data_IF_732100017659
#
_entry.id   IF_732100017659
#
_cell.length_a   1.000
_cell.length_b   1.000
_cell.length_c   1.000
_cell.angle_alpha   90.00
_cell.angle_beta   90.00
_cell.angle_gamma   90.00
#
_symmetry.space_group_name_H-M   'P 1'
#
loop_
_entity.id
_entity.type
_entity.pdbx_description
1 polymer ?
#
# COMPACT_ATOMS: atom_id res chain seq x y z
N UNK A 1 -22.07 -17.95 -33.78
CA UNK A 1 -23.33 -17.82 -32.07
C UNK A 1 -22.68 -18.80 -31.11
N UNK A 2 -22.38 -20.05 -32.13
CA UNK A 2 -22.19 -21.43 -30.90
C UNK A 2 -20.85 -21.08 -30.09
N UNK A 3 -19.78 -20.46 -30.86
CA UNK A 3 -18.41 -20.28 -30.52
C UNK A 3 -18.80 -19.45 -28.85
N UNK A 4 -19.92 -18.20 -28.98
CA UNK A 4 -19.86 -16.98 -28.21
C UNK A 4 -21.04 -17.98 -27.17
N UNK A 5 -21.99 -18.89 -27.21
CA UNK A 5 -22.68 -19.87 -26.07
C UNK A 5 -21.94 -20.66 -25.94
N UNK A 6 -20.51 -21.45 -26.40
CA UNK A 6 -19.95 -21.67 -25.56
C UNK A 6 -18.77 -21.09 -24.44
N UNK A 7 -18.97 -19.84 -25.13
CA UNK A 7 -17.82 -19.39 -23.89
C UNK A 7 -18.50 -19.00 -23.16
N UNK A 8 -19.71 -18.25 -22.98
CA UNK A 8 -20.93 -18.09 -22.04
C UNK A 8 -21.13 -18.61 -21.26
N UNK A 9 -21.18 -20.26 -21.65
CA UNK A 9 -21.49 -21.24 -20.64
C UNK A 9 -20.27 -21.39 -19.95
N UNK A 10 -18.87 -21.63 -20.23
CA UNK A 10 -18.12 -21.35 -19.52
C UNK A 10 -17.69 -20.76 -18.49
N UNK A 11 -18.02 -19.13 -19.02
CA UNK A 11 -17.71 -18.48 -18.09
C UNK A 11 -18.81 -18.19 -16.44
N UNK A 12 -20.00 -18.97 -17.13
CA UNK A 12 -21.28 -18.44 -15.77
C UNK A 12 -20.82 -20.03 -15.03
N UNK A 13 -19.74 -20.97 -15.12
CA UNK A 13 -19.71 -21.89 -13.97
C UNK A 13 -18.43 -21.83 -13.60
N UNK A 14 -17.31 -20.80 -14.63
CA UNK A 14 -16.05 -20.20 -14.08
C UNK A 14 -15.76 -19.34 -13.09
N UNK A 15 -16.76 -18.43 -13.72
CA UNK A 15 -17.42 -17.09 -12.70
C UNK A 15 -17.75 -17.04 -11.53
N UNK A 16 -18.48 -17.97 -10.91
CA UNK A 16 -18.90 -18.40 -9.32
C UNK A 16 -17.95 -19.38 -8.85
N UNK A 17 -17.22 -20.27 -9.21
CA UNK A 17 -16.05 -20.80 -8.83
C UNK A 17 -14.71 -19.88 -8.31
N UNK A 18 -14.33 -18.87 -9.49
CA UNK A 18 -12.94 -18.12 -9.02
C UNK A 18 -13.62 -17.40 -7.87
N UNK A 19 -15.28 -17.09 -7.82
CA UNK A 19 -15.81 -15.97 -7.28
C UNK A 19 -15.98 -16.65 -5.62
N UNK A 20 -16.26 -18.26 -5.37
CA UNK A 20 -15.95 -18.40 -4.01
C UNK A 20 -14.79 -18.93 -3.77
N UNK A 21 -13.68 -19.11 -4.90
CA UNK A 21 -12.02 -19.26 -4.82
C UNK A 21 -11.65 -17.87 -3.37
N UNK A 22 -12.01 -17.14 -4.29
CA UNK A 22 -11.50 -15.37 -3.89
C UNK A 22 -12.04 -15.56 -2.63
N UNK A 23 -13.59 -15.32 -2.41
CA UNK A 23 -14.04 -15.28 -0.96
C UNK A 23 -13.06 -15.99 0.00
N UNK A 24 -13.06 -17.58 -0.22
CA UNK A 24 -12.23 -18.30 0.39
C UNK A 24 -10.58 -17.51 0.87
N UNK A 25 -10.11 -17.45 -0.24
CA UNK A 25 -8.62 -16.87 0.31
C UNK A 25 -8.73 -15.34 1.26
N UNK A 26 -9.85 -14.12 0.16
CA UNK A 26 -9.94 -13.49 1.06
C UNK A 26 -9.95 -13.51 2.74
N UNK A 27 -11.05 -14.47 3.33
CA UNK A 27 -11.50 -14.97 4.58
C UNK A 27 -10.50 -15.14 5.47
N UNK A 28 -9.40 -15.95 4.65
CA UNK A 28 -7.67 -16.50 4.78
C UNK A 28 -6.94 -15.64 5.50
N UNK A 29 -6.89 -14.72 4.28
CA UNK A 29 -6.32 -13.41 4.22
C UNK A 29 -6.70 -12.18 5.52
N UNK A 30 -7.75 -12.12 5.35
CA UNK A 30 -8.02 -11.51 6.24
C UNK A 30 -7.81 -11.70 8.03
N UNK A 31 -8.18 -12.88 8.30
CA UNK A 31 -7.80 -13.88 9.48
C UNK A 31 -6.32 -13.61 9.70
N UNK A 32 -5.54 -13.97 8.67
CA UNK A 32 -4.17 -13.89 8.73
C UNK A 32 -3.48 -12.68 9.52
N UNK A 33 -4.26 -11.77 9.01
CA UNK A 33 -3.71 -10.23 9.32
C UNK A 33 -4.45 -9.76 10.47
N UNK A 34 -5.61 -9.81 10.80
CA UNK A 34 -6.14 -10.17 12.39
C UNK A 34 -4.97 -10.66 13.77
N UNK A 35 -4.73 -11.85 13.06
CA UNK A 35 -4.07 -12.61 13.75
C UNK A 35 -2.74 -12.05 13.92
N UNK A 36 -2.28 -11.41 13.02
CA UNK A 36 -0.91 -10.40 12.84
C UNK A 36 -0.86 -9.23 13.95
N UNK A 37 -2.03 -8.36 13.74
CA UNK A 37 -2.54 -6.95 14.67
C UNK A 37 -2.64 -7.70 15.82
N UNK A 38 -3.26 -8.31 16.56
CA UNK A 38 -3.15 -9.45 17.48
C UNK A 38 -2.17 -10.01 18.31
N UNK A 39 -1.09 -10.28 17.85
CA UNK A 39 -0.12 -10.72 17.70
C UNK A 39 0.88 -9.50 18.82
N UNK A 40 1.06 -10.30 20.00
CA UNK A 40 2.00 -9.60 21.14
C UNK A 40 3.30 -10.49 21.49
N UNK A 41 3.88 -11.38 20.62
CA UNK A 41 5.20 -12.37 21.00
C UNK A 41 5.85 -11.50 20.66
N UNK A 42 7.03 -11.62 21.47
CA UNK A 42 8.73 -10.96 21.06
C UNK A 42 8.81 -10.94 19.56
N UNK A 43 9.71 -10.11 19.41
CA UNK A 43 10.02 -9.77 17.94
C UNK A 43 11.10 -10.98 17.34
N UNK A 44 10.96 -11.60 16.12
CA UNK A 44 11.20 -12.52 15.73
C UNK A 44 12.60 -12.74 15.53
N UNK A 45 13.09 -13.85 16.35
CA UNK A 45 14.64 -13.88 16.17
C UNK A 45 15.03 -14.48 14.17
N UNK A 46 14.61 -14.80 13.71
CA UNK A 46 14.75 -14.75 12.05
C UNK A 46 14.42 -13.53 11.59
N UNK A 47 13.91 -12.57 12.04
CA UNK A 47 14.03 -11.01 11.59
C UNK A 47 15.35 -10.52 11.62
N UNK A 48 15.93 -10.21 10.04
CA UNK A 48 17.14 -9.64 9.60
C UNK A 48 16.39 -8.02 8.98
N UNK A 49 16.56 -6.99 10.32
CA UNK A 49 16.44 -5.89 9.82
C UNK A 49 17.02 -4.52 8.61
N UNK A 50 18.15 -5.65 7.99
CA UNK A 50 18.66 -5.27 6.88
C UNK A 50 17.60 -5.76 5.52
N UNK A 51 16.95 -6.72 5.04
CA UNK A 51 16.01 -7.01 4.67
C UNK A 51 14.81 -6.60 4.67
N UNK A 52 14.25 -6.35 6.00
CA UNK A 52 13.21 -4.89 6.60
C UNK A 52 13.60 -3.96 5.79
N UNK A 53 14.88 -3.18 6.21
CA UNK A 53 15.01 -1.93 5.18
C UNK A 53 14.68 -1.80 4.12
N UNK A 54 15.30 -2.67 3.49
CA UNK A 54 15.12 -3.04 1.99
C UNK A 54 13.89 -2.75 1.36
N UNK A 55 12.86 -4.15 2.09
CA UNK A 55 11.11 -3.93 1.81
C UNK A 55 11.13 -2.64 1.80
N UNK A 56 10.67 -1.80 3.15
CA UNK A 56 10.51 -0.77 2.78
C UNK A 56 11.06 0.29 2.51
N UNK A 57 12.32 0.39 2.30
CA UNK A 57 13.04 1.62 1.35
C UNK A 57 12.51 1.13 -0.22
N UNK A 58 11.76 -0.03 -0.75
CA UNK A 58 11.17 0.06 -2.42
C UNK A 58 10.03 0.50 -1.95
N UNK A 59 8.90 0.43 -0.97
CA UNK A 59 7.70 1.07 -0.65
C UNK A 59 7.43 2.49 -0.85
N UNK A 60 9.14 2.89 -0.40
CA UNK A 60 9.01 4.44 -0.37
C UNK A 60 9.68 4.99 -1.77
N UNK A 61 10.16 4.33 -2.77
CA UNK A 61 10.45 4.35 -4.08
C UNK A 61 9.16 4.36 -5.06
N UNK A 62 8.71 3.31 -4.34
CA UNK A 62 7.32 3.10 -4.78
C UNK A 62 6.27 4.13 -4.52
N UNK A 63 6.32 4.79 -3.63
CA UNK A 63 5.20 5.89 -3.29
C UNK A 63 6.22 7.14 -4.22
N UNK A 64 7.34 7.51 -4.14
CA UNK A 64 7.93 8.51 -5.23
C UNK A 64 7.38 8.36 -6.45
N UNK A 65 7.43 7.15 -7.21
CA UNK A 65 6.72 6.85 -8.01
C UNK A 65 5.32 7.26 -8.68
N UNK A 66 4.22 7.03 -7.13
CA UNK A 66 2.97 7.24 -7.22
C UNK A 66 2.67 8.74 -7.23
N UNK A 67 3.48 9.47 -6.10
CA UNK A 67 3.73 10.94 -6.10
C UNK A 67 3.86 11.55 -7.19
N UNK A 68 5.02 11.21 -7.80
CA UNK A 68 5.67 11.60 -9.34
C UNK A 68 4.38 11.57 -10.64
N UNK A 69 3.53 10.75 -10.38
CA UNK A 69 2.41 10.22 -10.94
C UNK A 69 1.22 10.89 -11.16
N UNK A 70 0.93 11.18 -9.51
CA UNK A 70 -0.27 12.17 -9.44
C UNK A 70 -0.14 13.47 -9.74
N UNK A 71 1.32 13.75 -9.63
CA UNK A 71 1.08 15.51 -10.21
C UNK A 71 1.44 15.22 -11.77
N UNK A 72 1.70 14.29 -12.90
CA UNK A 72 1.39 14.45 -13.78
C UNK A 72 -0.22 14.26 -14.54
N UNK A 73 -0.39 13.34 -13.99
CA UNK A 73 -1.68 12.87 -14.39
C UNK A 73 -2.79 14.12 -14.19
N UNK A 74 -2.09 15.09 -12.37
CA UNK A 74 -3.05 16.45 -12.24
C UNK A 74 -2.97 17.55 -13.12
N UNK A 75 -1.67 17.50 -13.80
CA UNK A 75 -1.40 19.13 -14.20
C UNK A 75 -0.99 19.04 -16.10
N UNK A 76 -0.73 17.76 -16.54
CA UNK A 76 -0.17 17.58 -17.80
C UNK A 76 -0.96 17.09 -18.86
N UNK A 77 -1.33 15.83 -18.09
CA UNK A 77 -2.49 15.50 -19.28
C UNK A 77 -4.42 15.48 -19.12
N UNK A 78 -4.81 15.95 -18.59
CA UNK A 78 -6.36 16.63 -18.53
C UNK A 78 -6.79 16.33 -20.11
N UNK A 79 -6.23 16.82 -21.22
CA UNK A 79 -6.76 17.30 -22.11
C UNK A 79 -6.01 15.91 -23.21
N UNK A 80 -5.23 15.05 -22.71
CA UNK A 80 -4.55 14.09 -23.83
C UNK A 80 -5.30 12.37 -23.16
N UNK A 81 -5.28 12.48 -21.66
CA UNK A 81 -6.31 11.58 -20.65
C UNK A 81 -7.98 11.27 -21.18
N UNK A 82 -8.64 12.44 -21.10
CA UNK A 82 -9.68 12.35 -21.27
C UNK A 82 -10.05 11.95 -22.66
N UNK A 83 -9.25 11.84 -24.12
CA UNK A 83 -9.50 11.11 -24.96
C UNK A 83 -8.88 10.10 -25.33
N UNK A 84 -8.10 8.95 -24.08
CA UNK A 84 -7.50 7.74 -23.83
C UNK A 84 -8.37 7.50 -23.06
N UNK A 85 -9.16 7.65 -21.84
CA UNK A 85 -9.55 6.96 -21.18
C UNK A 85 -10.55 7.72 -20.51
N UNK A 86 -11.86 7.91 -20.47
CA UNK A 86 -12.71 8.56 -19.37
C UNK A 86 -12.71 7.81 -18.13
N UNK A 87 -13.56 8.95 -17.16
CA UNK A 87 -13.37 8.78 -15.48
C UNK A 87 -13.88 7.17 -15.33
N UNK A 88 -14.67 6.86 -15.66
CA UNK A 88 -15.41 5.49 -15.35
C UNK A 88 -14.50 4.18 -15.94
N UNK A 89 -14.08 4.34 -16.62
CA UNK A 89 -12.47 3.66 -17.24
C UNK A 89 -11.41 3.43 -16.17
N UNK A 90 -10.94 4.94 -15.84
CA UNK A 90 -9.67 5.64 -15.42
C UNK A 90 -10.07 4.46 -13.66
N UNK A 91 -11.13 5.10 -13.35
CA UNK A 91 -11.93 3.75 -12.02
C UNK A 91 -11.76 2.53 -12.26
N UNK A 92 -12.09 1.69 -12.88
CA UNK A 92 -11.59 0.74 -13.15
C UNK A 92 -10.23 0.24 -13.13
N UNK A 93 -9.31 0.81 -14.02
CA UNK A 93 -8.32 0.81 -14.21
C UNK A 93 -7.63 0.82 -12.85
N UNK A 94 -7.56 1.80 -12.32
CA UNK A 94 -6.68 2.47 -11.13
C UNK A 94 -7.37 1.79 -9.76
N UNK A 95 -8.39 1.08 -9.92
CA UNK A 95 -8.88 0.32 -7.99
C UNK A 95 -8.84 -1.10 -8.39
N UNK A 96 -9.41 -1.38 -9.72
CA UNK A 96 -9.27 -3.01 -10.31
C UNK A 96 -7.97 -3.71 -11.00
N UNK A 97 -8.35 -3.50 -12.20
CA UNK A 97 -7.55 -4.04 -12.77
C UNK A 97 -6.72 -4.23 -13.18
N UNK A 98 -5.53 -3.13 -12.90
CA UNK A 98 -3.92 -2.48 -12.13
C UNK A 98 -3.85 -3.44 -11.30
N UNK A 99 -4.09 -3.32 -9.81
CA UNK A 99 -4.13 -4.12 -9.12
C UNK A 99 -4.08 -5.83 -9.24
N UNK A 100 -4.81 -6.24 -9.76
CA UNK A 100 -5.36 -7.25 -10.12
C UNK A 100 -4.15 -8.25 -11.12
N UNK A 101 -3.89 -7.35 -11.84
CA UNK A 101 -2.90 -7.42 -13.35
C UNK A 101 -1.35 -8.00 -12.41
N UNK A 102 -1.45 -6.83 -11.72
CA UNK A 102 0.01 -6.86 -10.89
C UNK A 102 0.02 -8.21 -10.05
N UNK A 103 -1.06 -8.26 -9.21
CA UNK A 103 -1.22 -9.33 -8.27
C UNK A 103 -1.06 -11.00 -9.27
N UNK A 104 -1.46 -11.09 -10.09
CA UNK A 104 -1.49 -12.25 -10.92
C UNK A 104 -0.11 -12.79 -11.34
N UNK A 105 0.69 -11.05 -11.81
CA UNK A 105 2.20 -11.12 -12.26
C UNK A 105 3.32 -11.55 -11.45
N UNK A 106 3.21 -11.11 -10.13
CA UNK A 106 3.75 -10.94 -9.33
C UNK A 106 3.71 -12.85 -8.66
N UNK A 107 2.72 -13.30 -8.66
CA UNK A 107 2.62 -14.85 -8.72
C UNK A 107 3.29 -15.83 -9.66
N UNK A 108 3.72 -15.24 -10.73
CA UNK A 108 4.68 -15.88 -11.75
C UNK A 108 6.18 -15.51 -11.12
N UNK A 109 6.43 -14.20 -10.91
CA UNK A 109 7.72 -13.85 -10.76
C UNK A 109 8.53 -14.23 -9.18
N UNK A 110 9.75 -14.33 -9.02
CA UNK A 110 10.62 -14.54 -7.81
C UNK A 110 10.45 -13.47 -7.09
N UNK A 111 10.07 -13.71 -5.61
CA UNK A 111 9.84 -12.40 -4.48
C UNK A 111 10.70 -11.30 -4.47
N UNK A 112 12.28 -11.80 -4.78
CA UNK A 112 13.60 -10.93 -4.40
C UNK A 112 13.77 -10.72 -5.75
N UNK A 113 13.35 -10.90 -6.87
CA UNK A 113 14.14 -10.54 -8.54
C UNK A 113 13.56 -8.52 -8.82
N UNK A 114 14.43 -8.32 -9.30
CA UNK A 114 14.47 -7.11 -9.77
C UNK A 114 13.49 -6.76 -10.63
N UNK A 115 12.57 -7.70 -11.34
CA UNK A 115 11.63 -7.89 -12.10
C UNK A 115 10.26 -7.45 -11.21
N UNK A 116 9.98 -8.11 -10.04
CA UNK A 116 8.77 -7.64 -9.33
C UNK A 116 8.37 -6.36 -9.05
N UNK A 117 10.22 -5.71 -8.37
CA UNK A 117 10.02 -4.44 -7.64
C UNK A 117 10.41 -3.10 -8.97
N UNK A 118 10.42 -3.61 -10.30
CA UNK A 118 9.78 -2.54 -11.03
C UNK A 118 8.60 -2.63 -11.76
N UNK A 119 8.12 -3.66 -11.89
CA UNK A 119 6.70 -3.97 -12.08
C UNK A 119 5.38 -3.02 -11.27
N UNK A 120 5.94 -3.19 -9.77
CA UNK A 120 5.82 -2.65 -8.65
C UNK A 120 5.89 -1.19 -8.88
N UNK A 121 6.90 -0.67 -9.44
CA UNK A 121 7.04 0.78 -9.49
C UNK A 121 6.43 1.04 -11.10
N UNK A 122 6.43 0.84 -11.87
CA UNK A 122 5.35 0.68 -13.32
C UNK A 122 3.96 0.89 -12.55
N UNK A 123 3.34 0.35 -11.93
CA UNK A 123 2.04 -0.03 -11.41
C UNK A 123 1.88 1.16 -10.56
N UNK A 124 3.03 1.91 -9.34
CA UNK A 124 2.48 2.53 -8.64
C UNK A 124 2.72 4.13 -9.44
N UNK A 125 3.80 4.14 -10.61
CA UNK A 125 3.27 5.45 -11.50
C UNK A 125 2.24 5.56 -12.41
N UNK A 126 1.76 4.56 -12.70
CA UNK A 126 0.37 4.14 -13.46
C UNK A 126 -0.70 4.81 -12.87
N UNK A 127 -0.86 4.03 -11.53
CA UNK A 127 -2.11 4.34 -10.54
C UNK A 127 -1.91 6.11 -10.01
N UNK A 128 -1.03 6.66 -10.03
CA UNK A 128 -0.41 7.96 -9.78
C UNK A 128 -0.83 8.62 -10.61
N UNK A 129 -0.42 8.52 -11.74
CA UNK A 129 -1.21 9.38 -13.10
C UNK A 129 -3.32 9.18 -12.75
N UNK A 130 -3.52 8.20 -13.11
CA UNK A 130 -4.48 7.51 -12.76
C UNK A 130 -5.71 8.33 -11.56
N UNK A 131 -4.81 8.12 -10.79
CA UNK A 131 -5.17 8.83 -9.17
C UNK A 131 -5.35 10.01 -9.15
N UNK A 132 -4.40 10.92 -10.28
CA UNK A 132 -3.88 12.67 -10.13
C UNK A 132 -5.25 12.84 -11.48
N UNK A 133 -5.09 12.19 -12.43
CA UNK A 133 -6.48 12.21 -13.07
C UNK A 133 -8.10 12.23 -12.32
N UNK A 134 -8.07 11.66 -12.11
CA UNK A 134 -9.45 10.92 -11.32
C UNK A 134 -9.73 12.52 -10.14
N UNK A 135 -8.93 13.51 -9.31
CA UNK A 135 -8.88 14.13 -8.48
C UNK A 135 -8.13 15.32 -8.56
N UNK A 136 -7.81 15.57 -10.04
CA UNK A 136 -7.08 17.30 -10.10
C UNK A 136 -8.07 18.24 -9.94
N UNK A 137 -9.51 18.29 -9.92
CA UNK A 137 -10.19 19.22 -9.13
C UNK A 137 -10.15 19.11 -7.79
N UNK A 138 -9.73 17.85 -7.24
CA UNK A 138 -9.98 18.36 -5.37
C UNK A 138 -8.63 19.11 -4.72
N UNK A 139 -8.62 19.60 -3.37
CA UNK A 139 -7.43 19.96 -2.84
C UNK A 139 -6.42 18.45 -2.60
N UNK A 140 -5.61 19.35 -2.39
CA UNK A 140 -3.96 18.36 -2.36
C UNK A 140 -3.99 18.07 -1.10
N UNK A 141 -4.25 16.77 -0.77
CA UNK A 141 -4.04 16.08 0.30
C UNK A 141 -2.74 15.57 1.25
N UNK A 142 -2.11 15.93 1.96
CA UNK A 142 -0.90 15.35 2.28
C UNK A 142 -0.58 14.05 2.93
N UNK A 143 -1.14 12.90 1.70
CA UNK A 143 -1.31 11.99 2.36
C UNK A 143 -0.19 11.11 1.86
N UNK A 144 0.04 11.31 0.62
CA UNK A 144 1.29 10.67 0.10
C UNK A 144 2.60 11.22 0.43
N UNK A 145 2.94 12.33 0.60
CA UNK A 145 4.11 13.14 1.39
C UNK A 145 3.46 11.95 3.17
N UNK A 146 2.77 12.46 3.68
CA UNK A 146 3.20 11.76 5.16
C UNK A 146 3.52 10.36 5.17
N UNK A 147 2.66 9.55 4.01
CA UNK A 147 3.31 8.13 4.06
C UNK A 147 4.50 7.97 3.81
N UNK A 148 4.77 8.99 2.97
CA UNK A 148 6.23 8.33 2.73
C UNK A 148 7.18 8.96 3.53
N UNK A 149 7.45 9.81 4.18
CA UNK A 149 7.69 10.29 5.31
C UNK A 149 7.80 9.30 6.59
N UNK A 150 6.49 8.70 6.63
CA UNK A 150 6.22 7.54 7.31
C UNK A 150 7.07 6.63 7.46
N UNK A 151 7.04 6.11 5.96
CA UNK A 151 7.72 4.35 5.71
C UNK A 151 9.67 4.88 5.76
N UNK A 152 9.62 5.83 5.26
CA UNK A 152 11.00 6.14 5.18
C UNK A 152 11.69 6.27 7.02
N UNK A 153 11.15 6.78 7.65
CA UNK A 153 11.15 6.66 9.45
C UNK A 153 11.44 5.28 9.69
N UNK A 154 10.18 4.54 10.10
CA UNK A 154 10.48 2.95 9.49
C UNK A 154 11.18 2.87 9.45
N UNK A 155 11.98 2.70 8.05
CA UNK A 155 12.76 1.40 7.58
C UNK A 155 14.17 2.29 8.03
N UNK A 156 14.50 3.34 8.45
CA UNK A 156 16.00 4.33 8.88
C UNK A 156 15.89 3.76 10.39
N UNK A 157 15.16 4.18 11.02
CA UNK A 157 14.85 3.83 12.68
C UNK A 157 14.65 2.22 12.86
N UNK A 158 14.16 1.32 12.45
CA UNK A 158 14.33 0.34 12.69
C UNK A 158 15.68 -0.54 12.41
N UNK A 159 16.18 0.34 11.11
CA UNK A 159 18.09 -0.17 10.65
C UNK A 159 18.52 0.14 11.88
N UNK A 160 18.53 1.43 12.40
CA UNK A 160 19.51 1.64 13.66
C UNK A 160 19.53 1.21 14.66
N UNK A 161 17.59 1.22 15.40
CA UNK A 161 17.86 0.45 16.71
C UNK A 161 17.33 -1.17 17.00
N UNK A 162 16.19 -1.46 15.97
CA UNK A 162 15.68 -2.90 15.85
C UNK A 162 16.45 -3.72 16.82
N UNK A 163 18.20 -3.88 16.56
CA UNK A 163 19.18 -4.59 16.75
C UNK A 163 19.21 -4.67 18.26
N UNK A 164 18.85 -3.35 19.03
CA UNK A 164 19.38 -2.60 20.37
C UNK A 164 18.05 -3.15 21.39
N UNK A 165 17.09 -3.62 20.70
CA UNK A 165 15.73 -3.32 21.80
C UNK A 165 15.52 -4.71 22.18
N UNK A 166 16.39 -5.39 22.27
CA UNK A 166 16.28 -6.74 23.15
C UNK A 166 14.97 -8.05 23.40
N UNK A 167 14.36 -8.52 21.86
CA UNK A 167 13.53 -8.53 21.60
C UNK A 167 11.89 -8.10 22.06
N UNK A 168 11.94 -6.91 23.12
CA UNK A 168 10.77 -5.99 23.20
C UNK A 168 10.08 -5.16 21.90
N UNK A 169 9.02 -6.05 21.62
CA UNK A 169 8.23 -5.77 20.46
C UNK A 169 7.50 -4.31 20.74
N UNK A 170 6.90 -3.76 22.58
CA UNK A 170 6.48 -2.78 22.38
C UNK A 170 6.93 -2.09 22.69
N UNK A 171 8.47 -1.97 23.10
CA UNK A 171 9.06 -0.93 23.42
C UNK A 171 9.43 -0.62 21.43
N UNK A 172 9.56 -1.50 20.56
CA UNK A 172 9.85 -1.45 18.98
C UNK A 172 8.75 -0.53 18.28
N UNK A 173 7.54 -0.91 18.70
CA UNK A 173 6.43 0.31 18.16
C UNK A 173 6.26 1.16 19.23
N UNK A 174 6.34 1.05 20.10
CA UNK A 174 6.11 2.70 21.13
C UNK A 174 6.81 3.69 20.22
N UNK A 175 8.36 3.62 20.00
CA UNK A 175 9.22 4.18 19.23
C UNK A 175 8.73 4.59 17.58
N UNK A 176 8.36 3.22 16.93
CA UNK A 176 8.27 3.45 15.42
C UNK A 176 7.46 4.19 15.32
N UNK A 177 5.99 3.78 16.07
CA UNK A 177 4.36 4.68 15.84
C UNK A 177 4.32 5.74 16.65
N UNK A 178 4.75 5.44 17.67
CA UNK A 178 4.65 6.53 18.62
C UNK A 178 4.80 7.60 18.24
N UNK A 179 6.72 7.77 18.37
CA UNK A 179 7.48 8.62 18.37
C UNK A 179 7.27 9.45 16.63
N UNK A 180 7.01 8.73 15.96
CA UNK A 180 6.35 9.20 14.55
C UNK A 180 5.40 9.94 14.68
N UNK A 181 4.28 9.54 15.21
CA UNK A 181 3.54 10.00 15.41
C UNK A 181 3.79 11.65 16.35
N UNK A 182 3.95 11.72 17.51
CA UNK A 182 4.38 12.97 17.94
C UNK A 182 5.19 14.15 16.76
N UNK A 183 6.36 13.28 16.47
CA UNK A 183 6.72 14.18 15.15
C UNK A 183 6.33 14.93 14.30
N UNK A 184 4.75 14.21 13.77
CA UNK A 184 4.31 14.41 12.54
C UNK A 184 3.15 15.69 13.40
N UNK A 185 2.36 15.37 14.12
CA UNK A 185 1.80 16.05 15.02
C UNK A 185 2.23 17.39 15.83
N UNK A 186 3.58 17.28 16.56
CA UNK A 186 4.32 18.71 17.00
C UNK A 186 4.83 19.40 15.67
N UNK A 187 5.26 18.88 14.76
CA UNK A 187 5.48 19.78 13.62
C UNK A 187 4.60 20.23 12.82
N UNK A 188 3.58 20.02 12.71
CA UNK A 188 2.11 20.20 12.15
C UNK A 188 1.48 21.31 12.71
N UNK A 189 1.55 21.37 14.10
CA UNK A 189 1.09 22.45 15.04
C UNK A 189 2.46 23.80 15.00
N UNK A 190 3.58 23.38 15.06
CA UNK A 190 4.76 24.57 15.20
C UNK A 190 4.34 25.19 13.44
N UNK A 191 4.33 24.48 12.19
CA UNK A 191 3.71 24.91 11.41
C UNK A 191 2.95 25.68 11.04
N UNK A 192 1.65 25.28 11.60
CA UNK A 192 0.15 26.50 11.86
C UNK A 192 -0.46 25.05 10.53
N UNK A 193 0.20 24.34 9.97
CA UNK A 193 -0.52 23.46 9.16
C UNK A 193 -1.47 22.20 9.27
N UNK A 194 -1.70 22.62 11.16
CA UNK A 194 -3.26 21.35 11.53
C UNK A 194 -4.58 21.15 11.59
N UNK A 195 -5.02 20.67 10.93
CA UNK A 195 -5.88 20.41 9.93
C UNK A 195 -6.74 18.89 10.49
N UNK A 196 -8.02 18.84 10.35
CA UNK A 196 -8.85 17.43 9.78
C UNK A 196 -8.24 16.97 9.33
N UNK A 197 -7.82 17.10 8.22
CA UNK A 197 -7.59 16.55 7.22
C UNK A 197 -5.89 15.87 7.53
N UNK A 198 -5.22 16.59 7.90
CA UNK A 198 -3.55 16.33 8.40
C UNK A 198 -4.10 15.24 9.27
N UNK A 199 -4.71 15.65 10.62
CA UNK A 199 -4.77 14.39 11.33
C UNK A 199 -5.30 13.24 10.98
N UNK A 200 -6.31 13.25 10.13
CA UNK A 200 -6.69 11.85 9.51
C UNK A 200 -5.68 11.22 9.04
N UNK A 201 -5.17 11.93 7.78
CA UNK A 201 -3.69 11.17 7.51
C UNK A 201 -2.76 10.68 8.08
N UNK A 202 -2.38 11.56 9.13
CA UNK A 202 -1.68 11.07 10.33
C UNK A 202 -1.52 9.90 10.81
N UNK A 203 -2.73 9.56 11.21
CA UNK A 203 -3.62 8.64 12.17
C UNK A 203 -3.37 7.34 11.08
N UNK A 204 -4.04 7.56 10.05
CA UNK A 204 -4.00 6.48 8.81
C UNK A 204 -2.17 5.86 8.60
N UNK A 205 -1.35 6.73 8.42
CA UNK A 205 -0.17 6.82 8.00
C UNK A 205 0.44 5.63 9.27
N UNK A 206 0.24 6.24 10.52
CA UNK A 206 0.77 5.64 11.93
C UNK A 206 0.04 3.67 11.71
N UNK A 207 -1.36 3.91 11.24
CA UNK A 207 -1.88 2.66 11.27
C UNK A 207 -1.79 1.30 10.68
N UNK A 208 -1.62 2.23 9.30
CA UNK A 208 -1.25 1.28 8.07
C UNK A 208 -0.23 0.57 7.83
N UNK A 209 1.35 1.74 8.82
CA UNK A 209 2.19 1.09 9.25
C UNK A 209 2.59 -0.09 10.09
N UNK A 210 1.97 -0.03 10.94
CA UNK A 210 1.62 -0.96 12.32
C UNK A 210 1.22 -2.06 11.35
N UNK A 211 -0.06 -2.39 11.00
CA UNK A 211 -0.48 -3.43 10.48
C UNK A 211 0.31 -3.82 9.68
N UNK A 212 1.10 -3.22 8.50
CA UNK A 212 1.86 -3.55 7.57
C UNK A 212 3.58 -4.50 8.33
N UNK A 213 3.58 -3.62 9.24
CA UNK A 213 5.24 -4.49 9.91
C UNK A 213 4.33 -5.34 11.14
N UNK A 214 3.29 -5.46 11.29
CA UNK A 214 2.98 -6.79 12.16
C UNK A 214 2.67 -7.85 11.62
N UNK A 215 2.48 -7.61 10.29
CA UNK A 215 2.17 -8.66 9.28
C UNK A 215 3.40 -8.74 8.66
N UNK A 216 4.17 -8.53 8.48
CA UNK A 216 5.45 -8.75 8.14
C UNK A 216 6.00 -9.79 9.23
N UNK A 217 6.65 -9.16 10.20
CA UNK A 217 6.79 -9.64 10.98
C UNK A 217 7.04 -10.89 11.48
N UNK A 218 5.08 -11.66 11.53
CA UNK A 218 4.32 -12.77 11.33
C UNK A 218 4.59 -13.60 10.54
N UNK A 219 4.76 -12.96 9.17
CA UNK A 219 5.04 -13.91 7.62
C UNK A 219 6.71 -14.09 8.04
N UNK A 220 7.63 -13.36 8.52
CA UNK A 220 9.11 -13.71 8.95
C UNK A 220 9.24 -14.92 9.78
N UNK A 221 8.21 -15.50 11.13
CA UNK A 221 8.54 -16.29 11.50
C UNK A 221 8.01 -17.24 11.26
N UNK A 222 6.78 -17.22 10.43
CA UNK A 222 6.14 -18.29 9.38
C UNK A 222 7.33 -18.94 8.03
N UNK A 223 8.16 -18.08 7.82
CA UNK A 223 9.18 -18.12 6.68
C UNK A 223 8.64 -18.24 5.43
N UNK A 224 7.11 -17.81 5.35
CA UNK A 224 6.13 -17.59 4.59
C UNK A 224 6.37 -16.06 3.79
N UNK A 225 7.06 -15.18 4.24
CA UNK A 225 7.78 -13.67 3.89
C UNK A 225 7.64 -13.83 2.27
N UNK A 226 6.37 -13.12 1.74
CA UNK A 226 6.46 -12.71 0.13
C UNK A 226 6.01 -11.06 0.30
N UNK A 227 7.62 -10.08 0.44
CA UNK A 227 7.59 -8.94 0.09
C UNK A 227 6.76 -8.01 -0.26
N UNK A 228 6.81 -8.54 -2.13
CA UNK A 228 6.52 -7.79 -3.18
C UNK A 228 4.70 -7.71 -3.09
N UNK A 229 4.05 -8.55 -2.21
CA UNK A 229 2.48 -8.85 -2.15
C UNK A 229 2.46 -8.05 -1.12
N UNK A 230 2.69 -7.78 0.03
CA UNK A 230 3.12 -6.76 1.20
C UNK A 230 3.34 -5.45 0.47
N UNK A 231 4.08 -5.23 0.00
CA UNK A 231 4.19 -3.51 -0.84
C UNK A 231 3.44 -3.51 -1.58
N UNK A 232 2.55 -4.12 -2.89
CA UNK A 232 1.32 -4.06 -3.72
C UNK A 232 0.40 -3.52 -2.49
N UNK A 233 -0.49 -4.67 -1.37
CA UNK A 233 -0.50 -4.48 -0.34
C UNK A 233 -0.85 -2.87 0.19
N UNK A 234 -0.13 -2.36 0.65
CA UNK A 234 0.53 -1.04 1.51
C UNK A 234 -0.12 0.10 -0.04
N UNK A 235 0.44 -0.06 -0.82
CA UNK A 235 0.68 0.79 -2.13
C UNK A 235 -1.00 0.74 -2.50
N UNK A 236 -1.66 -0.32 -2.29
CA UNK A 236 -2.96 0.17 -2.87
C UNK A 236 -4.29 0.53 -1.45
N UNK A 237 -3.78 -0.18 -0.39
CA UNK A 237 -4.78 0.56 0.84
C UNK A 237 -3.87 2.27 0.74
N UNK A 238 -2.87 2.81 0.39
CA UNK A 238 -2.45 4.10 0.39
C UNK A 238 -3.49 4.90 -0.29
N UNK A 239 -3.72 4.22 -1.76
CA UNK A 239 -4.44 4.85 -2.75
C UNK A 239 -6.02 5.09 -2.64
N UNK A 240 -6.56 3.81 -1.86
CA UNK A 240 -8.03 3.59 -1.48
C UNK A 240 -8.04 4.61 -0.29
N UNK A 241 -7.48 5.13 0.83
CA UNK A 241 -7.44 5.60 1.89
C UNK A 241 -7.48 6.95 1.09
N UNK A 242 -6.67 7.28 0.22
CA UNK A 242 -6.32 9.21 -0.44
C UNK A 242 -7.64 9.48 -0.96
N UNK A 243 -7.84 8.16 -1.56
CA UNK A 243 -9.32 8.21 -2.12
C UNK A 243 -10.59 8.51 -1.31
N UNK A 244 -11.43 7.53 -0.40
CA UNK A 244 -11.70 7.44 1.22
C UNK A 244 -11.50 9.33 1.61
N UNK A 245 -10.58 9.42 1.86
CA UNK A 245 -10.40 10.23 3.12
C UNK A 245 -10.78 11.96 1.83
N UNK A 246 -10.65 11.57 0.78
CA UNK A 246 -10.91 13.34 0.30
C UNK A 246 -12.44 12.72 -0.73
N UNK A 247 -13.25 12.21 -0.55
CA UNK A 247 -14.55 11.92 -0.35
C UNK A 247 -15.12 12.26 0.82
N UNK A 248 -14.52 11.82 2.38
CA UNK A 248 -15.10 12.24 2.93
C UNK A 248 -15.03 13.72 3.74
N UNK A 249 -13.86 14.14 3.60
CA UNK A 249 -13.79 15.33 4.07
C UNK A 249 -13.63 16.43 3.15
N UNK A 250 -14.45 16.76 2.42
CA UNK A 250 -15.13 17.72 1.58
C UNK A 250 -16.26 17.62 1.61
#
# INVERSE_FOLDING_TARGET
>A
MQQFEKFAQRMAVEIPELVDQFKHETKEKVEDIITAVQDQAPIPDLLNFHKFFVCFFWIAIMIIGFFCGEIIGSQLIEDILSLICDRSSAIALNYFLIPLFVYIKLGTLPEYDRRARFTLLAAAILQGILTGFLLMNRLNVLLTPLQLANILYIAIVSRIIGHKLNNDRQAYYGIINGIAFAIFISSALIFGTMTKTFLANAIYAVISSHIVIQVYMRRVAQSELKPSFLQLALLNSSIYAQTFIRLLLI
#
